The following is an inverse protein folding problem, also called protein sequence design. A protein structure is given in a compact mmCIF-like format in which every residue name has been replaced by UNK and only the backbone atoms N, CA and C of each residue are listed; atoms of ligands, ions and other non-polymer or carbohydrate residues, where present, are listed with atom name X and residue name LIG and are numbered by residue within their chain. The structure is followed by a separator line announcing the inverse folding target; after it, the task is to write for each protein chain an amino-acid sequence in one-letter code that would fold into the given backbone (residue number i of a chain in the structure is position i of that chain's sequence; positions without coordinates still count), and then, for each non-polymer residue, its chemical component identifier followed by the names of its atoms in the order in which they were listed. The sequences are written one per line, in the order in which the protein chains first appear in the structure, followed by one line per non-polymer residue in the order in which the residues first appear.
data_IF_086819887338
#
_entry.id   IF_086819887338
#
_cell.length_a   1.000
_cell.length_b   1.000
_cell.length_c   1.000
_cell.angle_alpha   90.00
_cell.angle_beta   90.00
_cell.angle_gamma   90.00
#
_symmetry.space_group_name_H-M   'P 1'
#
loop_
_entity.id
_entity.type
_entity.pdbx_description
1 polymer ?
#
# COMPACT_ATOMS: atom_id res chain seq x y z
N UNK A 1 16.97 -16.81 12.35
CA UNK A 1 18.05 -15.88 12.81
C UNK A 1 19.45 -16.52 12.59
N UNK A 2 20.29 -15.54 12.27
CA UNK A 2 21.49 -15.85 12.24
C UNK A 2 22.19 -15.97 13.48
N UNK A 3 22.69 -17.01 14.17
CA UNK A 3 23.71 -17.47 15.14
C UNK A 3 25.07 -16.78 15.13
N UNK A 4 25.30 -15.99 15.82
CA UNK A 4 26.16 -15.49 15.70
C UNK A 4 27.04 -16.49 16.78
N UNK A 5 28.38 -16.67 16.05
CA UNK A 5 29.47 -17.77 16.76
C UNK A 5 30.70 -16.88 17.38
N UNK A 6 30.46 -17.11 18.76
CA UNK A 6 31.55 -16.38 19.24
C UNK A 6 33.12 -17.25 19.92
N UNK A 7 34.13 -17.07 19.07
CA UNK A 7 35.66 -17.63 18.86
C UNK A 7 36.42 -16.85 20.31
N UNK A 8 36.85 -17.77 20.50
CA UNK A 8 38.00 -17.86 21.85
C UNK A 8 39.15 -18.59 21.30
N UNK A 9 40.42 -17.71 21.54
CA UNK A 9 42.20 -18.05 21.60
C UNK A 9 41.86 -19.72 21.87
N UNK A 10 42.24 -20.14 23.28
CA UNK A 10 41.68 -21.50 24.21
C UNK A 10 40.18 -21.28 24.87
N UNK A 11 39.75 -22.46 25.22
CA UNK A 11 39.07 -22.79 26.03
C UNK A 11 39.64 -23.54 27.18
N UNK A 12 39.79 -22.84 28.54
CA UNK A 12 39.97 -23.46 30.03
C UNK A 12 38.77 -24.14 30.98
N UNK A 13 39.02 -24.79 32.09
CA UNK A 13 38.34 -25.60 32.74
C UNK A 13 38.10 -24.86 33.68
N UNK A 14 37.19 -25.36 34.76
CA UNK A 14 37.31 -23.79 36.28
C UNK A 14 38.18 -24.41 36.99
N UNK A 15 39.56 -25.11 36.63
CA UNK A 15 40.84 -25.17 37.63
C UNK A 15 41.49 -24.59 36.75
N UNK A 16 41.77 -23.98 35.22
CA UNK A 16 42.51 -23.33 34.47
C UNK A 16 43.36 -24.02 33.35
N UNK A 17 42.64 -25.24 33.46
CA UNK A 17 43.24 -26.40 32.46
C UNK A 17 42.45 -26.09 31.04
N UNK A 18 43.82 -26.54 30.02
CA UNK A 18 43.09 -26.13 28.86
C UNK A 18 42.33 -27.28 28.18
N UNK A 19 41.04 -26.92 27.88
CA UNK A 19 40.59 -28.06 27.49
C UNK A 19 40.27 -28.29 25.93
N UNK A 20 40.88 -26.90 24.75
CA UNK A 20 40.94 -26.55 23.89
C UNK A 20 41.99 -26.38 23.43
N UNK A 21 43.35 -26.45 22.77
CA UNK A 21 43.85 -25.38 22.17
C UNK A 21 43.59 -25.01 20.90
N UNK A 22 43.93 -23.70 20.93
CA UNK A 22 43.19 -22.51 19.56
C UNK A 22 43.94 -23.03 18.07
N UNK A 23 43.32 -22.63 17.12
CA UNK A 23 43.55 -22.52 16.11
C UNK A 23 44.77 -21.30 15.72
N UNK A 24 45.64 -21.49 14.65
CA UNK A 24 46.40 -20.47 14.42
C UNK A 24 45.91 -18.95 13.69
N UNK A 25 44.14 -18.99 13.92
CA UNK A 25 43.47 -18.04 13.47
C UNK A 25 43.13 -17.61 14.68
N UNK A 26 43.56 -16.15 14.72
CA UNK A 26 42.79 -15.43 16.08
C UNK A 26 41.16 -14.81 15.78
N UNK A 27 41.07 -15.26 17.18
CA UNK A 27 39.49 -15.17 17.68
C UNK A 27 39.03 -13.64 17.89
N UNK A 28 40.09 -12.75 17.45
CA UNK A 28 40.14 -11.63 17.29
C UNK A 28 39.02 -10.97 15.54
N UNK A 29 39.78 -11.89 14.97
CA UNK A 29 39.66 -11.09 13.93
C UNK A 29 38.54 -12.32 13.23
N UNK A 30 38.52 -13.29 13.63
CA UNK A 30 37.29 -14.33 13.25
C UNK A 30 35.85 -13.43 13.99
N UNK A 31 36.10 -13.02 15.00
CA UNK A 31 34.91 -12.48 15.65
C UNK A 31 34.54 -11.25 15.17
N UNK A 32 35.49 -10.25 14.62
CA UNK A 32 34.91 -9.08 13.68
C UNK A 32 34.39 -9.16 12.56
N UNK A 33 34.98 -10.78 11.67
CA UNK A 33 33.92 -11.40 10.69
C UNK A 33 32.24 -11.51 10.97
N UNK A 34 32.44 -12.26 12.04
CA UNK A 34 31.01 -12.90 12.69
C UNK A 34 30.04 -11.64 13.13
N UNK A 35 30.75 -10.72 13.80
CA UNK A 35 30.18 -9.36 13.93
C UNK A 35 29.52 -8.63 13.00
N UNK A 36 30.57 -8.09 11.93
CA UNK A 36 30.23 -7.59 10.48
C UNK A 36 29.12 -8.78 9.81
N UNK A 37 28.74 -10.10 9.78
CA UNK A 37 28.05 -10.92 9.40
C UNK A 37 26.43 -10.72 9.77
N UNK A 38 26.85 -10.51 11.25
CA UNK A 38 25.02 -10.65 12.16
C UNK A 38 25.51 -9.01 11.92
N UNK A 39 25.44 -7.97 11.60
CA UNK A 39 25.08 -6.32 12.19
C UNK A 39 24.35 -6.33 10.56
N UNK A 40 24.84 -6.97 9.07
CA UNK A 40 24.60 -6.74 8.04
C UNK A 40 23.09 -7.62 7.77
N UNK A 41 22.94 -8.80 8.19
CA UNK A 41 21.91 -9.57 8.47
C UNK A 41 21.04 -9.00 8.90
N UNK A 42 21.33 -8.43 10.03
CA UNK A 42 20.00 -7.27 10.58
C UNK A 42 19.65 -6.03 10.39
N UNK A 43 20.56 -5.94 9.03
CA UNK A 43 20.28 -4.31 8.43
C UNK A 43 19.83 -4.87 7.37
N UNK A 44 19.82 -5.90 6.52
CA UNK A 44 19.14 -6.44 5.43
C UNK A 44 17.45 -6.59 6.01
N UNK A 45 17.18 -7.73 7.21
CA UNK A 45 16.40 -7.89 7.47
C UNK A 45 15.32 -6.62 7.84
N UNK A 46 15.84 -5.06 8.28
CA UNK A 46 15.65 -3.97 8.66
C UNK A 46 14.58 -3.33 7.23
N UNK A 47 15.89 -3.44 6.73
CA UNK A 47 16.01 -2.73 4.64
C UNK A 47 14.67 -4.08 4.19
N UNK A 48 14.56 -5.28 4.85
CA UNK A 48 13.62 -5.85 3.52
C UNK A 48 12.17 -5.40 4.26
N UNK A 49 12.27 -5.42 5.36
CA UNK A 49 10.97 -4.74 6.32
C UNK A 49 10.32 -3.02 5.54
N UNK A 50 11.16 -2.55 5.30
CA UNK A 50 11.01 -1.10 5.17
C UNK A 50 10.45 -1.34 3.83
N UNK A 51 11.28 -2.28 2.93
CA UNK A 51 10.30 -2.42 1.34
C UNK A 51 9.17 -2.73 1.14
N UNK A 52 8.76 -3.91 2.70
CA UNK A 52 7.63 -4.41 2.07
C UNK A 52 6.98 -3.32 2.41
N UNK A 53 6.84 -2.63 3.61
CA UNK A 53 6.27 -1.51 3.63
C UNK A 53 6.14 -0.25 2.96
N UNK A 54 7.00 -0.39 1.99
CA UNK A 54 6.71 0.97 0.89
C UNK A 54 6.27 0.58 -0.49
N UNK A 55 5.95 -0.73 -0.59
CA UNK A 55 5.31 -1.30 -1.78
C UNK A 55 4.14 -1.31 -0.95
N UNK A 56 3.63 -1.69 0.17
CA UNK A 56 2.37 -1.04 0.58
C UNK A 56 1.97 -0.13 0.24
N UNK A 57 2.56 0.94 0.40
CA UNK A 57 2.19 2.42 0.09
C UNK A 57 2.13 3.00 -1.05
N UNK A 58 3.26 2.56 -1.90
CA UNK A 58 3.21 2.47 -3.38
C UNK A 58 1.77 1.73 -3.80
N UNK A 59 1.35 0.33 -3.68
CA UNK A 59 0.32 -0.26 -3.85
C UNK A 59 -1.27 0.40 -3.57
N UNK A 60 -0.95 1.13 -2.55
CA UNK A 60 -1.89 2.42 -1.95
C UNK A 60 -2.23 3.59 -2.92
N UNK A 61 -0.94 3.81 -3.49
CA UNK A 61 -1.08 5.26 -4.41
C UNK A 61 -1.54 4.30 -6.33
N UNK A 62 -1.23 3.51 -6.58
CA UNK A 62 -1.34 2.97 -8.05
C UNK A 62 -3.03 3.25 -8.33
N UNK A 63 -3.62 3.36 -7.40
CA UNK A 63 -4.79 3.57 -7.35
C UNK A 63 -6.30 2.45 -8.52
N UNK A 64 -7.02 2.75 -9.27
CA UNK A 64 -7.81 2.60 -9.96
C UNK A 64 -8.58 3.75 -10.75
N UNK A 65 -8.58 3.25 -12.05
CA UNK A 65 -9.31 4.32 -13.03
C UNK A 65 -10.42 3.66 -13.64
N UNK A 66 -11.29 3.96 -13.96
CA UNK A 66 -12.36 3.63 -14.44
C UNK A 66 -13.36 4.43 -15.19
N UNK A 67 -14.13 4.77 -16.47
CA UNK A 67 -15.16 5.33 -17.00
C UNK A 67 -16.40 5.33 -16.56
N UNK A 68 -17.22 5.97 -16.28
CA UNK A 68 -18.61 5.73 -15.88
C UNK A 68 -19.51 6.89 -16.85
N UNK A 69 -20.70 5.83 -17.06
CA UNK A 69 -21.88 6.73 -17.91
C UNK A 69 -22.73 7.13 -16.92
N UNK A 70 -23.47 8.03 -16.90
CA UNK A 70 -24.79 8.16 -16.10
C UNK A 70 -25.62 9.17 -17.38
N UNK A 71 -26.80 8.43 -17.04
CA UNK A 71 -27.64 9.23 -17.63
C UNK A 71 -28.87 9.79 -16.76
N UNK A 72 -29.75 10.47 -17.31
CA UNK A 72 -30.98 11.51 -16.29
C UNK A 72 -32.33 11.21 -17.84
N UNK A 73 -33.29 10.64 -17.28
CA UNK A 73 -34.80 10.59 -17.75
C UNK A 73 -35.53 11.87 -17.40
N UNK A 74 -35.25 12.22 -16.38
CA UNK A 74 -35.89 13.31 -16.24
C UNK A 74 -36.23 14.88 -15.99
N UNK A 75 -37.17 15.70 -16.30
CA UNK A 75 -36.88 17.08 -16.35
C UNK A 75 -36.97 18.38 -15.28
N UNK A 76 -35.80 18.70 -15.53
CA UNK A 76 -35.41 20.03 -14.64
C UNK A 76 -36.50 20.36 -13.82
N UNK A 77 -36.72 20.17 -12.33
CA UNK A 77 -35.43 20.03 -11.62
C UNK A 77 -35.14 19.04 -11.17
N UNK A 78 -35.77 17.55 -11.46
CA UNK A 78 -35.70 16.20 -11.27
C UNK A 78 -34.53 15.47 -11.48
N UNK A 79 -33.74 14.63 -11.27
CA UNK A 79 -32.59 14.09 -12.17
C UNK A 79 -32.89 12.92 -10.90
N UNK A 80 -32.70 11.56 -12.10
CA UNK A 80 -32.22 10.42 -11.23
C UNK A 80 -30.71 9.71 -12.55
N UNK A 81 -29.91 10.56 -12.43
CA UNK A 81 -28.52 10.17 -12.85
C UNK A 81 -27.82 9.41 -11.81
N UNK A 82 -27.75 8.69 -10.38
CA UNK A 82 -27.46 8.62 -9.34
C UNK A 82 -27.33 6.57 -9.80
N UNK A 83 -25.55 6.74 -10.14
CA UNK A 83 -25.46 4.79 -10.14
C UNK A 83 -24.63 5.06 -8.89
N UNK A 84 -24.58 3.36 -8.61
CA UNK A 84 -23.69 2.69 -8.34
C UNK A 84 -22.52 2.27 -8.90
N UNK A 85 -20.77 2.60 -8.39
CA UNK A 85 -20.19 2.24 -9.05
C UNK A 85 -19.06 1.46 -7.99
N UNK A 86 -18.84 0.02 -8.69
CA UNK A 86 -18.26 -1.11 -8.09
C UNK A 86 -16.33 -0.79 -8.22
N UNK A 87 -15.86 -0.91 -7.02
CA UNK A 87 -14.74 -0.79 -7.19
C UNK A 87 -13.73 -1.85 -7.72
N UNK A 88 -12.83 -2.13 -8.50
CA UNK A 88 -12.22 -3.10 -9.09
C UNK A 88 -11.24 -4.37 -8.34
N UNK A 89 -10.22 -2.92 -7.67
CA UNK A 89 -9.45 -3.46 -6.67
C UNK A 89 -9.94 -3.48 -5.00
N UNK A 90 -10.17 -4.53 -4.45
CA UNK A 90 -10.52 -4.52 -2.93
C UNK A 90 -10.30 -3.21 -1.52
N UNK A 91 -11.15 -2.95 -1.07
CA UNK A 91 -9.67 -1.93 0.11
C UNK A 91 -10.73 -2.25 1.30
N UNK A 92 -9.45 -1.70 2.24
CA UNK A 92 -9.55 -2.57 3.77
C UNK A 92 -10.35 -1.75 4.61
N UNK A 93 -10.22 0.25 4.12
CA UNK A 93 -11.07 0.95 4.79
C UNK A 93 -11.65 2.07 3.85
N UNK A 94 -12.25 2.71 4.37
CA UNK A 94 -13.24 3.76 3.39
C UNK A 94 -12.31 5.12 3.35
N UNK A 95 -10.78 5.43 3.11
CA UNK A 95 -10.26 5.99 3.33
C UNK A 95 -9.83 6.74 2.09
N UNK A 96 -9.99 5.74 1.40
CA UNK A 96 -9.88 5.91 -0.25
C UNK A 96 -10.45 7.44 -0.93
N UNK A 97 -9.69 7.88 -1.56
CA UNK A 97 -10.34 9.22 -2.21
C UNK A 97 -10.77 8.89 -4.03
N UNK A 98 -11.88 9.51 -4.58
CA UNK A 98 -12.45 9.49 -5.89
C UNK A 98 -12.24 10.73 -6.35
N UNK A 99 -11.20 11.37 -7.44
CA UNK A 99 -11.28 12.57 -8.04
C UNK A 99 -11.83 11.60 -9.21
N UNK A 100 -12.88 13.38 -10.28
CA UNK A 100 -13.73 12.54 -10.79
C UNK A 100 -13.07 14.12 -12.12
N UNK A 101 -13.17 13.30 -13.56
CA UNK A 101 -12.64 14.08 -14.22
C UNK A 101 -13.97 13.86 -15.02
N UNK A 102 -14.93 15.07 -15.89
CA UNK A 102 -16.11 15.33 -16.68
C UNK A 102 -15.35 15.05 -18.34
N UNK A 103 -15.70 14.13 -18.91
CA UNK A 103 -15.04 13.77 -20.81
C UNK A 103 -15.72 14.33 -21.49
N UNK A 104 -17.43 14.09 -21.00
CA UNK A 104 -18.33 14.80 -21.94
C UNK A 104 -19.53 14.91 -21.02
N UNK A 105 -20.12 16.02 -22.00
CA UNK A 105 -21.84 16.25 -21.17
C UNK A 105 -23.02 16.30 -22.11
N UNK A 106 -24.02 15.99 -22.30
CA UNK A 106 -24.78 15.78 -23.06
C UNK A 106 -26.09 16.19 -22.83
N UNK A 107 -27.13 16.99 -23.86
CA UNK A 107 -28.84 17.27 -23.22
C UNK A 107 -29.05 18.63 -22.23
N UNK A 108 -28.29 19.11 -21.95
CA UNK A 108 -28.10 20.02 -20.95
C UNK A 108 -26.96 20.40 -20.10
N UNK A 109 -27.36 20.74 -18.98
CA UNK A 109 -26.19 21.11 -18.05
C UNK A 109 -25.73 20.45 -17.06
N UNK A 110 -24.78 20.07 -16.38
CA UNK A 110 -23.89 19.27 -15.57
C UNK A 110 -24.42 19.56 -14.27
N UNK A 111 -24.32 20.68 -13.59
CA UNK A 111 -24.50 20.98 -12.00
C UNK A 111 -23.15 20.50 -11.54
N UNK A 112 -23.49 20.00 -10.51
CA UNK A 112 -22.42 19.76 -9.30
C UNK A 112 -22.20 17.82 -9.82
N UNK A 113 -21.25 17.42 -9.34
CA UNK A 113 -20.79 16.07 -8.98
C UNK A 113 -21.15 15.74 -7.63
N UNK A 114 -21.99 14.68 -7.61
CA UNK A 114 -22.51 14.12 -6.26
C UNK A 114 -21.73 12.99 -5.70
N UNK A 115 -21.13 13.15 -4.90
CA UNK A 115 -20.32 11.21 -4.25
C UNK A 115 -20.77 10.96 -2.87
N UNK A 116 -22.13 10.07 -3.25
CA UNK A 116 -22.50 9.52 -1.53
C UNK A 116 -22.33 8.17 -1.40
N UNK A 117 -22.89 7.43 -0.23
CA UNK A 117 -23.01 6.62 -0.03
C UNK A 117 -21.50 5.19 0.48
N UNK A 118 -20.32 5.84 0.65
CA UNK A 118 -19.34 5.69 0.25
C UNK A 118 -19.64 4.13 1.14
N UNK A 119 -18.84 3.09 0.63
CA UNK A 119 -18.92 1.67 1.27
C UNK A 119 -17.42 1.05 0.64
N UNK A 120 -16.61 0.08 1.11
CA UNK A 120 -15.46 -0.28 1.29
C UNK A 120 -14.90 -0.73 -0.27
N UNK A 121 -15.87 -1.40 -0.97
CA UNK A 121 -16.09 -1.78 -2.72
C UNK A 121 -16.63 -0.70 -3.30
N UNK A 122 -16.85 0.68 -2.76
CA UNK A 122 -17.99 0.80 -3.99
C UNK A 122 -18.78 2.32 -3.16
N UNK A 123 -19.20 3.10 -4.31
CA UNK A 123 -19.73 4.38 -3.98
C UNK A 123 -21.05 4.18 -4.64
N UNK A 124 -21.95 5.51 -4.66
CA UNK A 124 -22.64 6.42 -5.25
C UNK A 124 -22.55 7.77 -5.75
N UNK A 125 -22.48 7.59 -7.49
CA UNK A 125 -22.04 9.07 -8.06
C UNK A 125 -23.26 9.37 -9.02
N UNK A 126 -23.35 10.85 -8.51
CA UNK A 126 -24.67 11.56 -9.81
C UNK A 126 -24.19 12.57 -9.78
N UNK A 127 -25.29 13.33 -10.78
CA UNK A 127 -24.81 15.00 -10.72
C UNK A 127 -26.46 15.60 -10.55
N UNK A 128 -26.53 16.71 -10.29
CA UNK A 128 -27.42 17.82 -9.95
C UNK A 128 -28.27 19.01 -11.12
N UNK A 129 -27.59 18.61 -12.56
CA UNK A 129 -28.00 19.18 -13.17
C UNK A 129 -28.73 18.74 -14.14
N UNK A 130 -29.50 19.18 -15.27
CA UNK A 130 -30.47 18.70 -16.55
C UNK A 130 -29.91 17.91 -17.51
N UNK A 131 -28.54 17.68 -17.76
CA UNK A 131 -27.47 16.87 -18.83
C UNK A 131 -28.23 15.78 -18.99
N UNK A 132 -29.10 14.96 -20.37
CA UNK A 132 -29.20 13.74 -20.56
C UNK A 132 -28.50 12.65 -20.17
N UNK A 133 -26.89 12.82 -20.82
CA UNK A 133 -25.75 12.14 -20.27
C UNK A 133 -24.65 12.70 -19.87
N UNK A 134 -23.55 11.88 -19.54
CA UNK A 134 -22.46 12.76 -18.81
C UNK A 134 -21.67 11.14 -18.78
N UNK A 135 -20.46 11.66 -19.12
CA UNK A 135 -18.89 10.64 -19.27
C UNK A 135 -18.29 11.24 -18.24
N UNK A 136 -18.16 10.29 -17.31
CA UNK A 136 -16.76 10.78 -16.06
C UNK A 136 -15.66 9.67 -16.27
N UNK A 137 -14.41 10.26 -15.88
CA UNK A 137 -13.34 9.63 -15.87
C UNK A 137 -13.16 9.46 -14.54
N UNK A 138 -12.81 8.45 -13.58
CA UNK A 138 -12.67 8.42 -12.22
C UNK A 138 -11.32 7.74 -11.69
N UNK A 139 -11.08 7.86 -10.98
CA UNK A 139 -9.40 7.89 -10.03
C UNK A 139 -10.11 7.61 -8.86
N UNK A 140 -9.54 6.31 -8.45
CA UNK A 140 -9.67 5.77 -7.04
C UNK A 140 -8.75 5.80 -5.94
N UNK A 141 -7.80 6.26 -5.37
CA UNK A 141 -6.57 6.16 -4.72
C UNK A 141 -6.74 5.98 -3.27
N UNK A 142 -6.29 5.37 -2.52
CA UNK A 142 -5.76 4.85 -1.18
C UNK A 142 -6.82 3.96 -0.52
N UNK A 143 -6.98 3.56 0.67
CA UNK A 143 -7.74 2.68 1.14
C UNK A 143 -7.26 1.37 1.38
N UNK A 144 -6.45 0.50 0.80
CA UNK A 144 -5.91 -0.78 0.65
C UNK A 144 -5.37 -1.56 1.86
N UNK A 145 -4.33 -0.37 2.71
CA UNK A 145 -3.59 -0.59 3.83
C UNK A 145 -4.00 0.11 5.06
N UNK A 146 -3.50 -0.64 6.38
CA UNK A 146 -3.99 0.11 7.45
C UNK A 146 -2.26 0.19 8.38
#
# INVERSE_FOLDING_TARGET
MYNKTIWQDHVVDQNGQVIQQGTPLSAKNLNNIENGIFEDREAFFVLTQQMMQHKRLLADQEGEVQTINLTNSLSYPFNNSLATVSLSKTRNTLNYRVFVEVQSVTGGFLGNIVIKDKALNGFKIGYDGSATAVTLKIWVIGGMYQ
#
